data_IF_916436257132
#
_entry.id   IF_916436257132
#
_cell.length_a   1.000
_cell.length_b   1.000
_cell.length_c   1.000
_cell.angle_alpha   90.00
_cell.angle_beta   90.00
_cell.angle_gamma   90.00
#
_symmetry.space_group_name_H-M   'P 1'
#
loop_
_entity.id
_entity.type
_entity.pdbx_description
1 polymer ?
#
# COMPACT_ATOMS: atom_id res chain seq x y z
N UNK A 1 4.61 16.06 39.33
CA UNK A 1 5.88 15.80 39.31
C UNK A 1 6.43 16.29 40.49
N UNK A 2 7.41 14.49 40.83
CA UNK A 2 8.31 14.28 41.80
C UNK A 2 9.60 14.87 41.97
N UNK A 3 9.94 15.54 40.50
CA UNK A 3 11.00 15.87 40.63
C UNK A 3 12.38 15.46 40.13
N UNK A 4 11.60 13.98 39.82
CA UNK A 4 12.62 13.11 39.58
C UNK A 4 13.51 13.08 38.09
N UNK A 5 14.98 13.10 37.96
CA UNK A 5 15.66 12.54 37.07
C UNK A 5 15.84 10.96 36.49
N UNK A 6 14.75 11.08 35.34
CA UNK A 6 14.81 10.14 34.34
C UNK A 6 16.16 10.19 33.42
N UNK A 7 16.88 9.18 32.87
CA UNK A 7 18.17 8.47 32.18
C UNK A 7 16.90 8.22 30.73
N UNK A 8 17.20 9.09 29.81
CA UNK A 8 16.37 9.29 28.57
C UNK A 8 17.12 9.33 27.57
N UNK A 9 17.34 8.23 26.02
CA UNK A 9 17.99 8.73 24.96
C UNK A 9 17.15 8.85 24.05
N UNK A 10 17.21 10.12 23.19
CA UNK A 10 16.03 10.82 22.24
C UNK A 10 16.37 9.37 20.84
N UNK A 11 15.31 9.06 20.41
CA UNK A 11 14.96 7.51 19.51
C UNK A 11 15.74 8.07 18.12
N UNK A 12 16.93 7.52 17.53
CA UNK A 12 17.02 7.19 16.13
C UNK A 12 16.06 6.86 15.23
N UNK A 13 15.33 6.33 15.55
CA UNK A 13 14.35 5.96 14.68
C UNK A 13 12.89 6.84 14.71
N UNK A 14 12.42 7.32 13.61
CA UNK A 14 11.08 7.90 13.68
C UNK A 14 10.16 7.27 13.15
N UNK A 15 8.68 7.86 13.48
CA UNK A 15 7.20 7.03 13.37
C UNK A 15 6.52 8.11 13.19
N UNK A 16 5.21 7.87 11.98
CA UNK A 16 4.43 9.31 12.47
C UNK A 16 3.07 7.85 12.48
N UNK A 17 2.08 8.56 12.84
CA UNK A 17 0.72 8.00 13.58
C UNK A 17 -0.85 8.89 12.19
N UNK A 18 -1.27 8.26 11.66
CA UNK A 18 -2.67 9.09 11.36
C UNK A 18 -4.09 8.45 11.84
N UNK A 19 -4.79 8.85 12.30
CA UNK A 19 -6.29 8.55 12.61
C UNK A 19 -7.33 9.08 11.74
N UNK A 20 -8.02 8.94 11.03
CA UNK A 20 -9.75 9.55 10.81
C UNK A 20 -10.25 8.90 10.86
N UNK A 21 -11.42 9.44 11.04
CA UNK A 21 -12.77 8.98 10.84
C UNK A 21 -13.15 8.85 9.32
N UNK A 22 -13.84 7.84 9.11
CA UNK A 22 -13.63 7.30 8.18
C UNK A 22 -15.15 7.89 7.10
N UNK A 23 -15.92 8.07 7.78
CA UNK A 23 -17.03 8.73 7.15
C UNK A 23 -17.21 10.75 7.05
N UNK A 24 -16.58 11.26 7.93
CA UNK A 24 -16.24 12.56 7.92
C UNK A 24 -15.50 12.94 7.14
N UNK A 25 -13.98 12.41 7.48
CA UNK A 25 -12.41 12.68 7.22
C UNK A 25 -11.94 13.91 8.17
N UNK A 26 -12.78 13.71 9.09
CA UNK A 26 -11.48 14.74 10.36
C UNK A 26 -10.36 13.26 10.67
N UNK A 27 -9.99 14.70 11.21
CA UNK A 27 -8.42 14.18 11.70
C UNK A 27 -8.45 13.51 13.38
N UNK A 28 -8.71 12.61 13.58
CA UNK A 28 -8.84 12.57 15.26
C UNK A 28 -7.46 12.25 15.88
N UNK A 29 -6.34 11.72 15.07
CA UNK A 29 -5.06 12.00 15.73
C UNK A 29 -4.33 12.22 14.34
N UNK A 30 -3.21 12.98 14.92
CA UNK A 30 -1.74 12.72 13.72
C UNK A 30 -0.42 13.20 14.28
N UNK A 31 0.01 12.49 14.78
CA UNK A 31 1.31 12.77 15.24
C UNK A 31 2.73 12.21 13.93
N UNK A 32 3.54 12.90 13.76
CA UNK A 32 4.41 13.31 12.08
C UNK A 32 5.46 12.97 12.77
N UNK A 33 6.23 12.77 13.81
CA UNK A 33 7.65 12.35 14.82
C UNK A 33 7.49 12.21 16.30
N UNK A 34 8.78 12.05 16.45
CA UNK A 34 8.98 12.02 18.30
C UNK A 34 8.46 13.26 19.06
N UNK A 35 9.17 14.47 18.37
CA UNK A 35 9.26 15.54 18.89
C UNK A 35 9.76 16.93 17.67
N UNK A 36 8.75 17.81 17.92
CA UNK A 36 8.21 18.76 17.24
C UNK A 36 9.47 20.09 17.58
N UNK A 37 9.90 19.97 18.55
CA UNK A 37 11.26 20.81 18.83
C UNK A 37 12.92 20.25 18.07
N UNK A 38 12.88 18.83 17.84
CA UNK A 38 13.89 18.20 17.07
C UNK A 38 13.13 18.08 15.38
N UNK A 39 12.80 17.93 15.17
CA UNK A 39 12.05 18.36 13.96
C UNK A 39 10.97 18.23 13.28
N UNK A 40 10.67 19.41 12.96
CA UNK A 40 9.87 20.02 11.89
C UNK A 40 9.01 19.16 11.07
N UNK A 41 9.79 17.90 11.01
CA UNK A 41 9.09 17.29 9.13
C UNK A 41 7.99 16.95 9.81
N UNK A 42 7.29 16.77 9.09
CA UNK A 42 5.54 16.44 9.84
C UNK A 42 5.99 14.77 8.63
N UNK A 43 6.07 13.79 9.14
CA UNK A 43 6.07 12.34 8.65
C UNK A 43 4.89 11.92 8.33
N UNK A 44 3.97 12.40 9.02
CA UNK A 44 2.42 11.78 8.52
C UNK A 44 1.75 12.28 7.05
N UNK A 45 2.37 13.72 6.53
CA UNK A 45 1.97 14.56 5.41
C UNK A 45 3.02 14.83 4.15
N UNK A 46 3.74 14.87 4.75
CA UNK A 46 5.30 15.27 3.97
C UNK A 46 6.34 13.43 3.92
N UNK A 47 6.51 12.65 4.56
CA UNK A 47 7.40 11.82 4.23
C UNK A 47 6.54 10.87 3.17
N UNK A 48 7.20 10.64 2.10
CA UNK A 48 6.61 9.41 0.96
C UNK A 48 7.60 8.53 1.13
N UNK A 49 7.06 7.55 1.30
CA UNK A 49 7.60 6.05 1.54
C UNK A 49 6.46 4.88 0.97
N UNK A 50 7.14 3.62 0.40
CA UNK A 50 6.65 2.71 -0.01
C UNK A 50 5.76 2.23 1.11
N UNK A 51 4.07 2.16 0.72
CA UNK A 51 3.22 1.09 1.61
C UNK A 51 3.41 -0.10 1.68
N UNK A 52 4.52 -0.77 0.56
CA UNK A 52 4.41 -2.21 0.52
C UNK A 52 3.03 -3.03 0.21
N UNK A 53 2.79 -4.01 1.15
CA UNK A 53 2.02 -5.43 1.37
C UNK A 53 0.18 -4.46 1.39
N UNK A 54 0.85 -3.09 2.18
CA UNK A 54 -0.56 -2.49 2.73
C UNK A 54 -1.41 -2.04 1.61
N UNK A 55 -0.70 -1.77 0.30
CA UNK A 55 -1.37 -1.18 -0.95
C UNK A 55 -2.09 -2.30 -1.49
N UNK A 56 -2.07 -3.58 -1.40
CA UNK A 56 -2.65 -4.56 -2.69
C UNK A 56 -4.09 -4.47 -2.37
N UNK A 57 -4.70 -4.34 -1.20
CA UNK A 57 -6.30 -4.17 -1.20
C UNK A 57 -6.83 -3.34 -2.55
N UNK A 58 -6.06 -2.60 -3.03
CA UNK A 58 -6.28 -1.58 -3.88
C UNK A 58 -6.43 -2.27 -5.43
N UNK A 59 -5.14 -3.32 -6.13
CA UNK A 59 -5.58 -3.94 -6.59
C UNK A 59 -6.12 -4.44 -6.51
N UNK A 60 -6.40 -5.80 -5.38
CA UNK A 60 -7.38 -6.44 -5.69
C UNK A 60 -9.11 -5.99 -5.57
N UNK A 61 -9.18 -4.73 -5.29
CA UNK A 61 -9.95 -4.02 -5.54
C UNK A 61 -10.30 -3.99 -7.22
N UNK A 62 -9.15 -3.59 -7.68
CA UNK A 62 -9.43 -3.38 -9.22
C UNK A 62 -9.66 -4.38 -9.81
N UNK A 63 -9.69 -5.57 -9.58
CA UNK A 63 -9.61 -6.98 -9.75
C UNK A 63 -10.79 -7.52 -9.85
N UNK A 64 -11.62 -7.08 -8.65
CA UNK A 64 -12.83 -7.19 -8.29
C UNK A 64 -13.95 -6.00 -9.64
N UNK A 65 -13.59 -4.95 -9.73
CA UNK A 65 -14.06 -4.25 -10.73
C UNK A 65 -13.80 -5.21 -12.17
N UNK A 66 -13.07 -5.56 -12.18
CA UNK A 66 -12.13 -6.58 -13.82
C UNK A 66 -12.90 -7.98 -14.00
N UNK A 67 -14.04 -8.16 -12.92
CA UNK A 67 -14.84 -9.16 -13.07
C UNK A 67 -14.02 -10.19 -12.62
N UNK A 68 -13.02 -10.77 -11.74
CA UNK A 68 -12.69 -11.20 -10.65
C UNK A 68 -13.57 -11.67 -9.19
N UNK A 69 -13.63 -12.73 -8.56
CA UNK A 69 -14.38 -12.92 -7.30
C UNK A 69 -13.28 -12.81 -6.25
N UNK A 70 -13.42 -13.12 -4.87
CA UNK A 70 -13.06 -13.26 -4.07
C UNK A 70 -12.91 -15.18 -4.08
N UNK A 71 -13.33 -15.95 -5.01
CA UNK A 71 -13.07 -17.33 -5.30
C UNK A 71 -12.50 -17.79 -6.43
N UNK A 72 -12.06 -16.15 -7.19
CA UNK A 72 -11.04 -17.09 -8.60
C UNK A 72 -10.06 -17.44 -8.51
N UNK A 73 -10.20 -18.14 -9.02
CA UNK A 73 -8.41 -18.91 -8.81
C UNK A 73 -7.71 -18.54 -9.91
N UNK A 74 -6.17 -17.99 -9.14
CA UNK A 74 -4.84 -17.53 -9.60
C UNK A 74 -3.83 -18.13 -8.97
N UNK A 75 -2.82 -18.65 -9.85
CA UNK A 75 -1.35 -19.38 -9.89
C UNK A 75 -0.89 -18.66 -9.47
N UNK A 76 -0.37 -19.06 -7.96
CA UNK A 76 1.05 -19.06 -7.04
C UNK A 76 2.02 -19.59 -7.31
N UNK A 77 2.60 -19.11 -8.39
CA UNK A 77 3.95 -19.91 -8.95
C UNK A 77 4.67 -18.97 -9.16
N UNK A 78 6.30 -19.55 -9.90
CA UNK A 78 7.86 -18.60 -10.08
C UNK A 78 6.75 -18.01 -11.28
N UNK A 79 7.35 -16.52 -11.64
CA UNK A 79 7.05 -15.93 -12.71
C UNK A 79 8.13 -15.25 -12.98
N UNK A 80 8.90 -14.89 -13.80
CA UNK A 80 9.96 -14.47 -14.78
C UNK A 80 9.72 -13.47 -15.81
N UNK A 81 9.92 -12.04 -15.54
CA UNK A 81 9.97 -11.23 -16.42
C UNK A 81 11.60 -10.59 -17.31
N UNK A 82 11.64 -10.79 -18.51
CA UNK A 82 12.89 -10.50 -19.07
C UNK A 82 12.88 -9.09 -19.90
N UNK A 83 13.33 -8.08 -19.85
CA UNK A 83 13.55 -6.77 -20.39
C UNK A 83 14.61 -7.38 -21.44
N UNK A 84 14.04 -7.23 -22.53
CA UNK A 84 15.40 -7.75 -23.78
C UNK A 84 16.18 -6.62 -24.29
N UNK A 85 15.25 -4.89 -23.89
CA UNK A 85 16.06 -3.84 -24.22
C UNK A 85 17.68 -3.61 -22.86
N UNK A 86 16.90 -3.60 -21.82
CA UNK A 86 18.05 -3.65 -20.73
C UNK A 86 18.47 -4.39 -20.10
N UNK A 87 18.64 -5.32 -20.81
CA UNK A 87 18.97 -7.11 -20.35
C UNK A 87 18.58 -7.47 -18.65
N UNK A 88 18.11 -6.79 -18.85
CA UNK A 88 17.22 -6.79 -16.92
C UNK A 88 16.69 -8.20 -16.88
N UNK A 89 16.82 -9.26 -15.83
CA UNK A 89 15.76 -10.26 -15.35
C UNK A 89 15.22 -10.31 -14.18
N UNK A 90 13.83 -9.76 -13.83
CA UNK A 90 13.50 -9.64 -12.91
C UNK A 90 12.58 -10.95 -12.50
N UNK A 91 12.69 -11.24 -11.04
CA UNK A 91 12.43 -12.48 -10.38
C UNK A 91 11.88 -12.19 -9.51
N UNK A 92 10.56 -11.87 -9.37
CA UNK A 92 9.63 -11.19 -8.19
C UNK A 92 9.42 -12.79 -6.88
N UNK A 93 9.47 -12.64 -6.12
CA UNK A 93 9.15 -13.93 -4.56
C UNK A 93 8.37 -13.64 -3.82
N UNK A 94 7.56 -14.73 -3.22
CA UNK A 94 6.99 -14.52 -1.93
C UNK A 94 8.29 -14.64 -0.81
N UNK A 95 7.57 -13.62 0.10
CA UNK A 95 8.27 -13.39 1.50
C UNK A 95 8.97 -14.92 2.10
N UNK A 96 8.23 -15.51 2.04
CA UNK A 96 7.95 -17.16 2.24
C UNK A 96 9.15 -18.39 1.77
N UNK A 97 9.49 -17.56 0.00
CA UNK A 97 9.92 -18.49 -0.82
C UNK A 97 9.43 -19.63 -1.05
N UNK A 98 7.82 -19.89 -0.88
CA UNK A 98 7.10 -20.87 -1.20
C UNK A 98 6.08 -20.72 -2.09
N UNK A 99 5.28 -21.83 -2.64
CA UNK A 99 4.72 -21.40 -3.62
C UNK A 99 3.25 -22.52 -3.31
N UNK A 100 2.25 -21.71 -3.42
CA UNK A 100 0.99 -22.49 -2.78
C UNK A 100 0.06 -23.43 -4.66
N UNK A 101 0.42 -22.85 -6.25
CA UNK A 101 -0.16 -23.08 -6.72
C UNK A 101 -1.33 -22.79 -7.14
N UNK A 102 -2.15 -23.06 -7.40
CA UNK A 102 -3.83 -22.12 -7.71
C UNK A 102 -4.38 -21.98 -5.74
N UNK A 103 -4.83 -21.22 -5.86
CA UNK A 103 -5.26 -20.39 -4.83
C UNK A 103 -6.32 -19.63 -5.26
N UNK A 104 -7.26 -19.43 -4.37
CA UNK A 104 -8.33 -18.51 -4.33
C UNK A 104 -7.79 -17.26 -4.11
N UNK A 105 -8.45 -16.13 -4.83
CA UNK A 105 -8.43 -14.52 -4.66
C UNK A 105 -8.15 -13.81 -3.31
N UNK A 106 -9.15 -14.28 -2.60
CA UNK A 106 -9.53 -13.81 -1.10
C UNK A 106 -7.84 -14.46 0.20
N UNK A 107 -7.63 -16.03 -0.65
CA UNK A 107 -6.40 -16.34 0.41
C UNK A 107 -5.08 -16.04 -0.28
N UNK A 108 -5.24 -15.33 -1.37
CA UNK A 108 -3.81 -14.56 -2.12
C UNK A 108 -3.37 -13.84 -1.28
N UNK A 109 -4.54 -12.54 -0.73
CA UNK A 109 -4.41 -11.53 -0.23
C UNK A 109 -4.18 -11.31 1.24
N UNK A 110 -5.29 -12.67 2.34
CA UNK A 110 -4.89 -12.49 3.76
C UNK A 110 -3.46 -12.92 3.81
N UNK A 111 -2.69 -14.10 3.15
CA UNK A 111 -1.47 -14.79 3.22
C UNK A 111 -0.45 -13.39 2.24
N UNK A 112 -0.53 -12.03 1.73
CA UNK A 112 0.15 -11.70 1.31
C UNK A 112 0.98 -12.25 0.15
N UNK A 113 0.29 -12.85 -0.66
CA UNK A 113 0.95 -13.39 -1.87
C UNK A 113 1.41 -12.07 -2.95
N UNK A 114 2.74 -12.45 -3.08
CA UNK A 114 2.95 -11.72 -3.74
C UNK A 114 2.75 -12.13 -4.90
N UNK A 115 3.32 -13.08 -5.69
CA UNK A 115 3.40 -13.80 -7.06
C UNK A 115 2.16 -13.25 -7.81
N UNK A 116 0.61 -13.98 -6.92
CA UNK A 116 -0.88 -13.47 -7.25
C UNK A 116 -0.88 -12.03 -7.35
N UNK A 117 -0.47 -11.03 -6.88
CA UNK A 117 -0.49 -9.69 -6.92
C UNK A 117 -0.29 -9.52 -7.96
N UNK A 118 0.84 -9.68 -8.45
CA UNK A 118 2.10 -9.17 -9.85
C UNK A 118 0.91 -9.94 -10.82
N UNK A 119 0.24 -11.02 -11.11
CA UNK A 119 -0.32 -11.77 -11.98
C UNK A 119 -1.78 -11.45 -11.86
N UNK A 120 -2.44 -10.50 -11.21
CA UNK A 120 -3.82 -10.02 -11.00
C UNK A 120 -3.18 -8.67 -11.66
N UNK A 121 -2.71 -8.10 -11.36
CA UNK A 121 -2.21 -6.52 -12.17
C UNK A 121 -1.32 -6.75 -13.71
N UNK A 122 -0.87 -8.30 -13.93
CA UNK A 122 -0.49 -7.82 -15.45
C UNK A 122 -1.77 -8.63 -16.30
N UNK A 123 -2.70 -9.17 -15.75
CA UNK A 123 -3.78 -9.55 -16.57
C UNK A 123 -4.91 -8.01 -16.49
N UNK A 124 -4.81 -7.16 -16.02
CA UNK A 124 -6.22 -6.21 -15.58
C UNK A 124 -5.18 -5.57 -16.73
N UNK A 125 -3.85 -5.35 -16.69
CA UNK A 125 -2.87 -4.19 -17.10
C UNK A 125 -2.89 -2.95 -16.16
N UNK A 126 -1.36 -2.75 -16.10
CA UNK A 126 -0.70 -1.66 -15.37
C UNK A 126 -1.66 -0.14 -15.33
N UNK A 127 -1.63 0.37 -16.89
CA UNK A 127 -2.71 1.82 -16.92
C UNK A 127 -3.68 1.31 -16.59
N UNK A 128 -4.49 0.83 -16.90
CA UNK A 128 -6.29 0.69 -16.22
C UNK A 128 -6.37 0.02 -15.23
N UNK A 129 -5.20 0.11 -14.39
CA UNK A 129 -5.20 -0.13 -12.80
C UNK A 129 -5.02 0.68 -12.16
N UNK A 130 -4.09 2.05 -12.80
CA UNK A 130 -3.37 3.06 -12.23
C UNK A 130 -4.70 4.20 -12.10
N UNK A 131 -5.68 3.89 -13.49
CA UNK A 131 -6.80 4.68 -13.85
C UNK A 131 -8.27 4.28 -12.52
N UNK A 132 -8.01 3.21 -12.04
CA UNK A 132 -8.94 2.64 -10.99
C UNK A 132 -8.83 3.22 -9.73
N UNK A 133 -7.62 2.69 -9.48
CA UNK A 133 -6.38 3.12 -7.76
C UNK A 133 -7.05 4.44 -7.70
N UNK A 134 -6.56 5.42 -8.86
CA UNK A 134 -6.95 6.93 -8.43
C UNK A 134 -8.28 7.52 -7.70
N UNK A 135 -9.19 6.26 -8.06
CA UNK A 135 -10.76 6.88 -7.49
C UNK A 135 -10.61 6.83 -6.01
N UNK A 136 -9.64 6.13 -5.79
CA UNK A 136 -8.91 6.24 -3.69
C UNK A 136 -8.80 7.46 -3.46
N UNK A 137 -8.23 8.52 -4.20
CA UNK A 137 -7.71 9.56 -4.27
C UNK A 137 -6.09 9.85 -3.98
N UNK A 138 -5.40 8.68 -4.98
CA UNK A 138 -4.17 8.74 -5.02
C UNK A 138 -4.23 9.48 -6.27
N UNK A 139 -2.99 10.14 -6.33
CA UNK A 139 -2.59 10.94 -7.54
C UNK A 139 -1.52 9.93 -8.69
N UNK A 140 -2.09 9.73 -9.67
CA UNK A 140 -1.54 8.75 -10.62
C UNK A 140 0.16 8.78 -10.83
N UNK A 141 0.18 9.97 -10.76
CA UNK A 141 2.16 10.36 -11.05
C UNK A 141 3.15 9.66 -9.96
N UNK A 142 2.39 9.49 -8.61
CA UNK A 142 2.88 9.18 -7.94
C UNK A 142 2.77 7.15 -7.89
N UNK A 143 2.19 6.99 -8.97
CA UNK A 143 1.98 5.19 -8.94
C UNK A 143 2.70 5.06 -10.05
N UNK A 144 4.11 3.91 -10.08
CA UNK A 144 4.62 3.53 -11.21
C UNK A 144 3.96 2.84 -12.13
N UNK A 145 4.60 2.89 -13.27
CA UNK A 145 3.62 2.63 -14.41
C UNK A 145 4.34 0.89 -14.97
N UNK A 146 4.34 0.33 -13.83
CA UNK A 146 5.12 -1.21 -13.54
C UNK A 146 4.34 -2.33 -13.10
N UNK A 147 5.09 -3.78 -13.65
CA UNK A 147 3.96 -4.99 -12.32
C UNK A 147 4.56 -4.29 -10.70
N UNK A 148 5.57 -3.72 -10.60
CA UNK A 148 6.02 -3.76 -9.06
C UNK A 148 4.97 -3.21 -8.78
N UNK A 149 4.20 -1.65 -8.81
CA UNK A 149 2.90 -1.39 -7.93
C UNK A 149 2.17 -2.30 -7.09
N UNK A 150 2.32 -3.83 -7.83
CA UNK A 150 1.29 -4.89 -7.01
C UNK A 150 1.73 -5.33 -5.45
N UNK A 151 3.06 -5.46 -5.61
CA UNK A 151 3.58 -5.02 -4.29
C UNK A 151 3.94 -3.43 -3.57
N UNK A 152 2.86 -2.62 -3.71
CA UNK A 152 3.14 -1.22 -3.29
C UNK A 152 4.70 -0.55 -3.16
N UNK A 153 5.18 0.09 -4.29
CA UNK A 153 6.05 0.23 -4.90
C UNK A 153 5.93 1.67 -5.02
N UNK A 154 4.84 2.16 -4.85
CA UNK A 154 4.22 3.58 -4.95
C UNK A 154 4.95 4.46 -4.06
N UNK A 155 5.31 5.75 -3.95
CA UNK A 155 5.95 6.38 -3.01
C UNK A 155 4.63 7.59 -2.74
N UNK A 156 4.03 6.89 -1.24
CA UNK A 156 2.89 7.45 -0.67
C UNK A 156 3.11 8.07 0.61
N UNK A 157 2.58 9.05 1.25
CA UNK A 157 2.53 9.81 2.44
C UNK A 157 1.58 8.93 3.64
N UNK A 158 1.62 8.67 4.79
CA UNK A 158 0.85 7.81 5.45
C UNK A 158 -0.87 8.48 5.58
N UNK A 159 -0.90 9.31 5.16
CA UNK A 159 -2.29 10.68 5.02
C UNK A 159 -2.56 10.18 4.28
N UNK A 160 -2.24 9.84 2.73
CA UNK A 160 -2.52 9.30 1.20
C UNK A 160 -3.13 7.94 1.66
N UNK A 161 -2.40 6.98 2.48
CA UNK A 161 -3.16 5.64 2.37
C UNK A 161 -4.30 5.72 3.19
N UNK A 162 -3.84 6.22 4.74
CA UNK A 162 -5.09 6.42 5.34
C UNK A 162 -6.57 6.86 4.54
N UNK A 163 -6.25 8.22 3.70
CA UNK A 163 -7.26 8.55 2.91
C UNK A 163 -7.83 7.10 2.34
N UNK A 164 -6.84 6.90 1.20
CA UNK A 164 -7.27 5.60 0.39
C UNK A 164 -8.27 3.98 1.22
N UNK A 165 -7.83 3.79 2.51
CA UNK A 165 -8.24 3.42 3.03
C UNK A 165 -9.61 3.54 4.00
N UNK A 166 -9.72 4.58 3.93
CA UNK A 166 -11.20 5.13 4.42
C UNK A 166 -12.75 4.41 3.75
N UNK A 167 -12.15 4.26 1.94
CA UNK A 167 -13.44 4.01 0.77
C UNK A 167 -13.29 2.48 1.57
N UNK A 168 -12.67 1.82 2.30
CA UNK A 168 -12.95 0.25 1.87
C UNK A 168 -13.81 0.21 3.74
N UNK A 169 -13.88 0.91 4.60
CA UNK A 169 -14.39 1.69 5.65
C UNK A 169 -15.51 1.71 6.14
N UNK A 170 -16.02 2.96 4.71
CA UNK A 170 -16.95 3.71 5.13
C UNK A 170 -18.28 3.07 3.50
N UNK A 171 -18.31 2.36 3.10
CA UNK A 171 -18.98 1.61 2.07
C UNK A 171 -18.77 2.13 0.87
N UNK A 172 -17.11 2.99 0.52
CA UNK A 172 -17.01 2.99 -1.19
C UNK A 172 -16.77 4.81 -1.08
N UNK A 173 -16.61 5.63 -0.19
CA UNK A 173 -17.10 6.98 -0.23
C UNK A 173 -15.61 7.17 -0.19
N UNK A 174 -14.95 7.84 -1.27
CA UNK A 174 -13.49 9.26 -1.16
C UNK A 174 -14.60 10.18 0.05
N UNK A 175 -12.81 10.56 0.74
CA UNK A 175 -13.49 11.47 1.89
C UNK A 175 -12.33 12.77 1.64
N UNK A 176 -12.18 13.37 2.35
CA UNK A 176 -11.26 14.64 1.92
C UNK A 176 -10.77 15.00 3.52
N UNK A 177 -9.61 14.94 4.00
CA UNK A 177 -9.17 14.96 5.26
C UNK A 177 -9.12 16.31 5.95
N UNK A 178 -9.21 16.92 6.89
CA UNK A 178 -9.72 18.37 7.91
C UNK A 178 -8.99 17.71 9.29
#
# INVERSE_FOLDING_TARGET
DDGGLAFSQVPGAQSALVTLDPNTGAIRALVGGFSFEQSNYNRATQAKRQPGSSFKPFVYSAALDNGYTAASLVNDAPIVFVDEYLDKVWRPKNDTNTFLGPIRMREALYKSRNLVSIRLLQSMGVDSTIDYIAKFGFNKQDLPRNLSLALGTATLTPMEIATGWSAFANGGYKINPY
#
